data_IF_848477325520
#
_entry.id   IF_848477325520
#
_cell.length_a   1.000
_cell.length_b   1.000
_cell.length_c   1.000
_cell.angle_alpha   90.00
_cell.angle_beta   90.00
_cell.angle_gamma   90.00
#
_symmetry.space_group_name_H-M   'P 1'
#
loop_
_entity.id
_entity.type
_entity.pdbx_description
1 polymer ?
#
# COMPACT_ATOMS: atom_id res chain seq x y z
N UNK A 1 -67.03 -35.74 4.97
CA UNK A 1 -67.03 -33.71 5.19
C UNK A 1 -66.05 -33.81 4.11
N UNK A 2 -66.07 -33.35 2.59
CA UNK A 2 -65.32 -32.54 1.63
C UNK A 2 -65.56 -31.37 1.86
N UNK A 3 -64.71 -30.35 2.36
CA UNK A 3 -64.93 -28.79 2.23
C UNK A 3 -63.48 -27.98 1.03
N UNK A 4 -64.21 -28.01 -0.53
CA UNK A 4 -63.25 -27.18 -1.17
C UNK A 4 -63.16 -25.50 -0.95
N UNK A 5 -61.82 -25.49 -0.62
CA UNK A 5 -61.68 -23.72 -0.73
C UNK A 5 -61.06 -23.29 -2.17
N UNK A 6 -61.53 -22.71 -2.77
CA UNK A 6 -60.83 -21.89 -4.10
C UNK A 6 -60.24 -20.92 -4.07
N UNK A 7 -58.74 -20.51 -4.03
CA UNK A 7 -58.38 -18.93 -5.22
C UNK A 7 -58.26 -17.90 -4.85
N UNK A 8 -57.48 -17.37 -4.30
CA UNK A 8 -56.88 -16.30 -5.30
C UNK A 8 -55.74 -15.95 -5.51
N UNK A 9 -55.72 -15.48 -6.43
CA UNK A 9 -54.88 -14.67 -7.77
C UNK A 9 -54.64 -13.39 -7.45
N UNK A 10 -53.50 -12.98 -7.11
CA UNK A 10 -53.40 -11.08 -6.89
C UNK A 10 -52.26 -10.97 -7.29
N UNK A 11 -51.87 -10.11 -8.46
CA UNK A 11 -50.83 -9.07 -8.66
C UNK A 11 -49.41 -9.57 -8.55
N UNK A 12 -48.68 -10.37 -9.57
CA UNK A 12 -47.42 -10.27 -9.77
C UNK A 12 -47.05 -8.84 -10.61
N UNK A 13 -46.95 -7.77 -9.69
CA UNK A 13 -46.81 -6.22 -10.61
C UNK A 13 -45.32 -6.60 -10.52
N UNK A 14 -44.79 -7.03 -11.94
CA UNK A 14 -43.17 -6.28 -12.49
C UNK A 14 -42.92 -4.95 -12.26
N UNK A 15 -42.50 -4.70 -11.22
CA UNK A 15 -41.50 -3.73 -10.82
C UNK A 15 -40.05 -4.07 -11.99
N UNK A 16 -40.61 -3.16 -13.05
CA UNK A 16 -39.42 -2.50 -14.23
C UNK A 16 -38.25 -1.65 -13.14
N UNK A 17 -37.75 -2.12 -12.53
CA UNK A 17 -36.60 -0.57 -12.81
C UNK A 17 -36.00 -0.63 -13.73
N UNK A 18 -36.43 0.69 -14.16
CA UNK A 18 -35.89 1.51 -15.47
C UNK A 18 -34.36 1.66 -14.62
N UNK A 19 -33.51 0.96 -15.17
CA UNK A 19 -32.46 1.36 -14.58
C UNK A 19 -31.98 3.13 -15.79
N UNK A 20 -32.47 4.04 -15.38
CA UNK A 20 -32.28 5.43 -15.54
C UNK A 20 -30.46 5.80 -15.59
N UNK A 21 -30.39 6.10 -16.63
CA UNK A 21 -29.01 6.58 -17.04
C UNK A 21 -28.57 7.80 -15.92
N UNK A 22 -27.82 7.53 -15.02
CA UNK A 22 -27.46 8.58 -14.51
C UNK A 22 -27.02 9.88 -15.04
N UNK A 23 -27.07 10.84 -14.86
CA UNK A 23 -26.85 12.44 -15.60
C UNK A 23 -24.93 11.94 -15.13
N UNK A 24 -24.71 12.55 -16.31
CA UNK A 24 -23.12 12.34 -16.78
C UNK A 24 -22.88 13.97 -15.17
N UNK A 25 -23.13 14.66 -15.12
CA UNK A 25 -23.01 16.02 -14.02
C UNK A 25 -22.83 15.16 -12.65
N UNK A 26 -23.50 14.18 -12.12
CA UNK A 26 -23.68 13.67 -11.11
C UNK A 26 -22.42 12.47 -10.62
N UNK A 27 -21.55 12.68 -11.70
CA UNK A 27 -20.24 11.99 -11.55
C UNK A 27 -19.14 13.24 -11.22
N UNK A 28 -19.16 14.46 -11.80
CA UNK A 28 -17.92 15.17 -12.26
C UNK A 28 -17.43 15.77 -10.82
N UNK A 29 -16.15 15.64 -10.78
CA UNK A 29 -15.18 16.05 -9.43
C UNK A 29 -15.40 16.92 -8.90
N UNK A 30 -16.05 18.22 -8.97
CA UNK A 30 -16.84 19.13 -8.04
C UNK A 30 -18.28 18.87 -7.64
N UNK A 31 -19.01 17.84 -8.28
CA UNK A 31 -20.15 16.87 -7.33
C UNK A 31 -19.61 16.55 -6.48
N UNK A 32 -18.55 15.36 -6.79
CA UNK A 32 -18.35 14.60 -5.74
C UNK A 32 -17.40 15.43 -4.27
N UNK A 33 -16.84 16.79 -4.89
CA UNK A 33 -16.63 17.20 -3.71
C UNK A 33 -17.32 18.15 -2.79
N UNK A 34 -18.82 18.43 -3.12
CA UNK A 34 -20.23 18.53 -2.53
C UNK A 34 -20.60 17.21 -1.24
N UNK A 35 -19.82 16.12 -1.94
CA UNK A 35 -20.18 14.86 -0.51
C UNK A 35 -19.69 14.57 0.10
N UNK A 36 -20.23 13.99 1.13
CA UNK A 36 -19.68 13.73 2.02
C UNK A 36 -18.54 12.60 1.97
N UNK A 37 -17.60 12.29 1.79
CA UNK A 37 -16.27 11.60 2.38
C UNK A 37 -16.90 9.83 2.05
N UNK A 38 -18.19 9.52 2.75
CA UNK A 38 -18.34 8.51 2.75
C UNK A 38 -18.90 7.77 1.49
N UNK A 39 -20.24 9.03 1.26
CA UNK A 39 -20.84 8.79 0.02
C UNK A 39 -20.05 9.03 -1.19
N UNK A 40 -19.23 9.51 -1.63
CA UNK A 40 -18.11 10.32 -2.40
C UNK A 40 -17.32 9.01 -2.97
N UNK A 41 -17.02 8.06 -1.67
CA UNK A 41 -16.04 7.04 -2.18
C UNK A 41 -16.99 5.92 -2.35
N UNK A 42 -17.97 5.79 -2.13
CA UNK A 42 -19.40 5.01 -2.12
C UNK A 42 -19.60 4.82 -4.26
N UNK A 43 -19.85 5.92 -4.67
CA UNK A 43 -19.98 6.26 -5.92
C UNK A 43 -18.57 6.45 -6.55
N UNK A 44 -17.78 6.19 -6.19
CA UNK A 44 -16.67 5.95 -6.76
C UNK A 44 -16.02 4.74 -7.05
N UNK A 45 -16.43 3.64 -6.20
CA UNK A 45 -16.49 2.75 -5.85
C UNK A 45 -17.93 1.71 -6.97
N UNK A 46 -19.22 2.67 -6.80
CA UNK A 46 -19.39 1.77 -8.16
C UNK A 46 -19.16 2.21 -9.43
N UNK A 47 -18.86 3.60 -9.46
CA UNK A 47 -18.54 3.64 -10.63
C UNK A 47 -16.89 2.85 -11.50
N UNK A 48 -16.26 2.43 -10.85
CA UNK A 48 -14.91 1.70 -10.62
C UNK A 48 -15.85 0.01 -11.05
N UNK A 49 -16.58 0.14 -10.38
CA UNK A 49 -17.29 -1.52 -10.43
C UNK A 49 -18.12 -1.86 -11.85
N UNK A 50 -18.32 -0.69 -12.65
CA UNK A 50 -19.05 -0.42 -13.83
C UNK A 50 -18.37 -0.78 -14.90
N UNK A 51 -16.63 -0.91 -14.79
CA UNK A 51 -15.15 -1.39 -15.78
C UNK A 51 -15.80 -0.26 -16.99
N UNK A 52 -16.56 0.64 -17.47
CA UNK A 52 -16.36 1.09 -18.10
C UNK A 52 -15.35 2.11 -18.53
N UNK A 53 -14.38 2.74 -19.35
CA UNK A 53 -13.67 3.51 -19.70
C UNK A 53 -13.71 4.83 -19.32
N UNK A 54 -15.04 5.54 -19.57
CA UNK A 54 -15.57 6.47 -19.43
C UNK A 54 -15.41 6.92 -17.79
N UNK A 55 -16.41 5.99 -17.31
CA UNK A 55 -16.29 6.03 -15.70
C UNK A 55 -14.45 5.93 -15.10
N UNK A 56 -13.74 4.81 -15.59
CA UNK A 56 -12.41 5.24 -14.83
C UNK A 56 -11.85 6.01 -15.26
N UNK A 57 -11.83 6.73 -16.17
CA UNK A 57 -11.09 8.55 -16.41
C UNK A 57 -12.06 9.18 -15.51
N UNK A 58 -13.31 9.26 -15.24
CA UNK A 58 -13.82 10.39 -14.12
C UNK A 58 -13.22 9.78 -13.01
N UNK A 59 -12.73 8.32 -12.22
CA UNK A 59 -12.42 8.27 -11.11
C UNK A 59 -10.85 8.94 -10.95
N UNK A 60 -9.56 9.04 -12.31
CA UNK A 60 -8.57 8.85 -12.73
C UNK A 60 -8.73 10.73 -12.14
N UNK A 61 -9.80 11.32 -12.80
CA UNK A 61 -9.81 13.04 -12.42
C UNK A 61 -10.25 13.15 -10.37
N UNK A 62 -10.69 12.19 -10.04
CA UNK A 62 -11.22 12.42 -8.87
C UNK A 62 -9.43 12.37 -7.64
N UNK A 63 -8.75 12.18 -8.27
CA UNK A 63 -7.46 11.56 -7.59
C UNK A 63 -7.07 13.62 -7.52
N UNK A 64 -7.55 14.59 -8.54
CA UNK A 64 -7.16 16.13 -8.24
C UNK A 64 -8.08 16.85 -7.42
N UNK A 65 -9.18 15.66 -6.53
CA UNK A 65 -10.18 16.39 -5.67
C UNK A 65 -9.52 17.01 -4.62
N UNK A 66 -9.90 17.88 -4.30
CA UNK A 66 -9.54 19.04 -3.08
C UNK A 66 -9.80 18.40 -1.55
N UNK A 67 -10.66 17.29 -1.57
CA UNK A 67 -11.04 16.12 -0.17
C UNK A 67 -9.76 14.89 -0.30
N UNK A 68 -9.25 14.59 0.68
CA UNK A 68 -8.21 13.26 1.06
C UNK A 68 -8.55 12.19 0.98
N UNK A 69 -10.08 11.75 1.50
CA UNK A 69 -10.89 11.24 1.29
C UNK A 69 -11.11 10.84 0.03
N UNK A 70 -11.68 11.53 -0.88
CA UNK A 70 -12.49 11.37 -2.34
C UNK A 70 -10.54 11.17 -2.85
N UNK A 71 -9.49 11.54 -2.75
CA UNK A 71 -8.50 11.22 -3.45
C UNK A 71 -8.11 9.96 -3.14
N UNK A 72 -8.03 9.08 -2.01
CA UNK A 72 -7.60 7.59 -1.35
C UNK A 72 -8.00 6.95 -2.03
N UNK A 73 -9.80 7.28 -2.20
CA UNK A 73 -10.88 6.29 -2.99
C UNK A 73 -10.57 6.73 -4.10
N UNK A 74 -9.99 7.50 -4.94
CA UNK A 74 -10.53 7.49 -6.14
C UNK A 74 -8.79 6.32 -6.29
N UNK A 75 -7.82 6.38 -5.81
CA UNK A 75 -6.66 5.81 -5.92
C UNK A 75 -6.76 4.17 -5.79
N UNK A 76 -7.29 4.04 -4.97
CA UNK A 76 -7.84 2.40 -4.14
C UNK A 76 -8.76 1.73 -5.09
N UNK A 77 -9.52 3.00 -6.13
CA UNK A 77 -10.34 2.63 -6.97
C UNK A 77 -9.98 1.45 -8.52
N UNK A 78 -9.15 2.79 -8.89
CA UNK A 78 -7.99 2.84 -9.83
C UNK A 78 -7.08 1.54 -9.67
N UNK A 79 -6.42 1.29 -8.32
CA UNK A 79 -5.63 -0.08 -8.29
C UNK A 79 -6.55 -0.96 -8.70
N UNK A 80 -7.80 -0.77 -7.84
CA UNK A 80 -8.37 -2.58 -7.96
C UNK A 80 -9.27 -2.57 -9.61
N UNK A 81 -9.23 -1.93 -10.43
CA UNK A 81 -9.43 -1.48 -12.05
C UNK A 81 -8.15 -2.10 -12.36
N UNK A 82 -6.90 -2.03 -12.21
CA UNK A 82 -5.73 -2.01 -13.02
C UNK A 82 -5.60 -1.17 -13.96
N UNK A 83 -6.58 -0.33 -14.41
CA UNK A 83 -6.55 0.73 -15.75
C UNK A 83 -5.65 1.72 -16.03
N UNK A 84 -4.84 1.72 -17.15
CA UNK A 84 -3.65 2.77 -16.96
C UNK A 84 -4.08 4.39 -17.15
N UNK A 85 -5.54 4.57 -17.07
CA UNK A 85 -6.38 5.69 -17.66
C UNK A 85 -5.28 7.20 -15.91
N UNK A 86 -4.92 6.26 -15.14
CA UNK A 86 -4.42 6.99 -13.95
C UNK A 86 -2.83 7.02 -14.01
N UNK A 87 -2.18 6.38 -14.83
CA UNK A 87 -0.99 6.68 -14.73
C UNK A 87 -0.14 8.02 -14.49
N UNK A 88 -0.62 8.65 -15.63
CA UNK A 88 0.19 10.40 -15.29
C UNK A 88 -0.15 10.83 -14.06
N UNK A 89 -1.46 11.00 -13.94
CA UNK A 89 -1.79 11.80 -12.33
C UNK A 89 -1.49 11.12 -11.35
N UNK A 90 -0.85 9.41 -11.49
CA UNK A 90 -0.49 9.16 -10.20
C UNK A 90 1.47 9.05 -10.36
N UNK A 91 1.72 9.42 -11.16
CA UNK A 91 2.94 10.02 -11.45
C UNK A 91 3.44 11.61 -10.95
N UNK A 92 2.82 12.17 -11.28
CA UNK A 92 2.53 13.49 -10.78
C UNK A 92 2.71 13.59 -9.40
N UNK A 93 1.80 12.81 -8.51
CA UNK A 93 1.87 12.50 -7.04
C UNK A 93 3.06 12.42 -6.65
N UNK A 94 3.55 11.57 -7.19
CA UNK A 94 5.42 10.85 -6.89
C UNK A 94 6.16 12.26 -6.85
N UNK A 95 5.84 13.17 -8.54
CA UNK A 95 6.96 14.05 -8.20
C UNK A 95 6.61 15.20 -7.69
N UNK A 96 5.08 15.57 -7.46
CA UNK A 96 4.83 16.55 -6.31
C UNK A 96 5.50 16.22 -5.02
N UNK A 97 6.06 15.14 -4.41
CA UNK A 97 6.37 14.81 -3.25
C UNK A 97 7.89 14.75 -3.48
N UNK A 98 8.68 14.25 -4.53
CA UNK A 98 10.18 13.98 -4.55
C UNK A 98 10.44 15.01 -5.06
N UNK A 99 10.26 16.14 -5.70
CA UNK A 99 10.77 17.13 -6.33
C UNK A 99 10.73 18.85 -6.03
N UNK A 100 10.08 18.75 -4.40
CA UNK A 100 9.55 19.61 -3.71
C UNK A 100 10.83 19.52 -2.87
N UNK A 101 12.31 19.43 -3.37
CA UNK A 101 13.56 19.26 -2.70
C UNK A 101 13.77 20.67 -2.02
N UNK A 102 12.94 21.79 -2.07
CA UNK A 102 13.11 23.26 -1.39
C UNK A 102 12.72 23.28 -0.29
N UNK A 103 11.90 22.27 -0.06
CA UNK A 103 10.79 22.49 1.31
C UNK A 103 10.53 20.73 1.82
N UNK A 104 11.71 19.99 1.58
CA UNK A 104 12.00 18.69 2.60
C UNK A 104 12.10 19.39 3.71
N UNK A 105 11.56 20.16 4.53
CA UNK A 105 11.27 20.46 6.06
C UNK A 105 11.10 19.15 7.24
N UNK A 106 10.83 19.28 8.16
CA UNK A 106 10.79 17.74 8.89
C UNK A 106 9.78 16.83 7.95
N UNK A 107 9.76 15.76 8.10
CA UNK A 107 8.89 14.63 7.22
C UNK A 107 7.12 14.84 8.02
N UNK A 108 7.12 15.86 8.72
CA UNK A 108 5.58 15.72 8.94
C UNK A 108 5.05 17.21 8.33
N UNK A 109 5.92 18.33 7.63
CA UNK A 109 5.44 18.89 6.97
C UNK A 109 4.84 18.66 5.73
N UNK A 110 5.44 17.41 5.16
CA UNK A 110 5.01 16.89 3.85
C UNK A 110 4.60 15.45 4.08
N UNK A 111 4.11 15.27 5.15
CA UNK A 111 3.97 13.51 5.39
C UNK A 111 2.22 13.37 4.26
N UNK A 112 1.26 14.28 4.29
CA UNK A 112 0.02 14.13 3.48
C UNK A 112 0.71 13.99 1.86
N UNK A 113 1.57 14.38 1.22
CA UNK A 113 2.16 14.62 -0.25
C UNK A 113 2.97 13.44 -0.06
N UNK A 114 3.45 12.65 1.30
CA UNK A 114 4.63 12.01 1.28
C UNK A 114 3.09 10.35 1.13
N UNK A 115 2.41 10.06 1.96
CA UNK A 115 1.43 9.11 2.12
C UNK A 115 0.75 8.86 0.44
N UNK A 116 0.67 10.16 -0.22
CA UNK A 116 -0.12 10.10 -1.36
C UNK A 116 0.84 9.86 -2.10
N UNK A 117 1.71 9.83 -2.39
CA UNK A 117 3.09 9.65 -3.17
C UNK A 117 3.14 7.74 -3.37
N UNK A 118 3.13 7.38 -1.68
CA UNK A 118 3.55 5.96 -2.00
C UNK A 118 1.88 5.07 -1.87
N UNK A 119 1.07 5.75 -1.74
CA UNK A 119 -0.18 5.09 -2.82
C UNK A 119 -0.19 5.23 -4.00
N UNK A 120 0.33 6.18 -4.73
CA UNK A 120 0.39 5.99 -6.00
C UNK A 120 1.29 5.36 -6.97
N UNK A 121 2.53 5.07 -6.14
CA UNK A 121 3.79 4.22 -6.06
C UNK A 121 2.85 2.59 -6.51
N UNK A 122 2.45 2.81 -4.82
CA UNK A 122 2.03 1.11 -5.14
C UNK A 122 0.46 0.77 -6.08
N UNK A 123 -0.39 1.69 -6.55
CA UNK A 123 -1.34 1.76 -6.93
C UNK A 123 -0.77 1.35 -8.98
N UNK A 124 0.68 2.14 -9.31
CA UNK A 124 1.02 1.99 -10.03
C UNK A 124 1.71 0.90 -10.42
N UNK A 125 2.37 -0.02 -9.02
CA UNK A 125 2.40 -1.58 -9.21
C UNK A 125 1.30 -2.20 -9.21
N UNK A 126 0.35 -1.90 -9.28
CA UNK A 126 -0.87 -2.82 -9.33
C UNK A 126 -1.16 -3.05 -10.42
N UNK A 127 -1.47 -1.84 -11.45
CA UNK A 127 -1.38 -1.69 -12.65
C UNK A 127 -0.58 -2.36 -13.74
N UNK A 128 0.70 -2.57 -13.17
CA UNK A 128 1.72 -3.37 -13.85
C UNK A 128 1.93 -3.34 -15.04
N UNK A 129 2.20 -1.81 -15.60
CA UNK A 129 2.45 -1.56 -16.88
C UNK A 129 4.05 -1.31 -16.87
N UNK A 130 4.39 -1.87 -17.77
CA UNK A 130 5.98 -1.65 -18.29
C UNK A 130 6.34 -0.11 -18.23
N UNK A 131 5.92 0.47 -18.79
CA UNK A 131 5.89 1.86 -19.13
C UNK A 131 6.64 2.57 -18.14
N UNK A 132 5.53 2.44 -17.09
CA UNK A 132 6.12 3.19 -15.47
C UNK A 132 6.97 2.52 -14.63
N UNK A 133 7.73 1.29 -15.06
CA UNK A 133 8.88 0.69 -14.67
C UNK A 133 10.31 1.86 -15.10
N UNK A 134 10.51 2.31 -15.86
CA UNK A 134 11.53 3.42 -15.82
C UNK A 134 11.46 4.73 -15.01
N UNK A 135 9.71 5.18 -14.75
CA UNK A 135 9.44 6.38 -14.01
C UNK A 135 9.81 6.07 -12.63
N UNK A 136 9.40 5.03 -12.45
CA UNK A 136 9.59 4.72 -10.88
C UNK A 136 11.19 4.90 -10.74
N UNK A 137 11.74 4.17 -11.58
CA UNK A 137 13.39 4.12 -11.40
C UNK A 137 14.02 5.68 -10.90
N UNK A 138 13.13 6.75 -12.20
CA UNK A 138 13.71 8.25 -12.51
C UNK A 138 13.32 8.55 -10.62
N UNK A 139 12.54 8.71 -9.66
CA UNK A 139 11.76 9.02 -8.79
C UNK A 139 13.08 7.90 -7.08
N UNK A 140 13.61 6.66 -7.79
CA UNK A 140 14.27 6.25 -6.62
C UNK A 140 15.22 6.91 -6.05
N UNK A 141 15.92 7.37 -6.84
CA UNK A 141 17.46 8.11 -6.27
C UNK A 141 17.27 9.67 -5.35
N UNK A 142 15.80 10.08 -5.61
CA UNK A 142 15.85 11.22 -4.92
C UNK A 142 14.84 10.83 -3.80
N UNK A 143 14.69 9.78 -3.60
CA UNK A 143 13.40 9.58 -2.77
C UNK A 143 14.64 8.93 -0.80
N UNK A 144 13.64 9.08 -0.26
CA UNK A 144 13.79 8.91 1.01
C UNK A 144 13.63 6.76 1.16
N UNK A 145 14.24 6.19 1.89
CA UNK A 145 13.95 4.69 2.14
C UNK A 145 12.57 4.08 2.65
N UNK A 146 11.79 4.94 2.54
CA UNK A 146 10.42 4.16 2.75
C UNK A 146 9.80 4.30 1.27
N UNK A 147 9.95 5.62 0.60
CA UNK A 147 9.92 5.49 -0.78
C UNK A 147 9.83 4.89 -1.85
N UNK A 148 11.48 4.49 -1.35
CA UNK A 148 11.89 3.77 -2.34
C UNK A 148 11.78 2.06 -2.05
N UNK A 149 11.31 1.68 -1.00
CA UNK A 149 10.73 0.26 -0.24
C UNK A 149 9.65 0.05 -1.22
N UNK A 150 8.47 1.14 -0.64
CA UNK A 150 7.92 1.21 -2.17
C UNK A 150 7.84 0.97 -3.74
N UNK A 151 8.73 1.60 -4.09
CA UNK A 151 8.79 1.37 -5.66
C UNK A 151 9.82 0.46 -5.60
N UNK A 152 10.27 -0.81 -4.67
CA UNK A 152 10.89 -1.91 -4.92
C UNK A 152 9.87 -2.90 -5.29
N UNK A 153 8.83 -2.78 -4.15
CA UNK A 153 7.74 -3.45 -4.08
C UNK A 153 6.90 -3.79 -5.76
N UNK A 154 6.37 -2.36 -5.66
CA UNK A 154 5.99 -2.13 -7.44
C UNK A 154 6.57 -2.97 -8.34
N UNK A 155 8.01 -2.30 -8.23
CA UNK A 155 9.16 -3.12 -9.29
C UNK A 155 8.53 -4.44 -9.23
N UNK A 156 8.44 -5.58 -7.93
CA UNK A 156 8.40 -6.73 -7.87
C UNK A 156 7.58 -7.13 -8.16
N UNK A 157 6.25 -6.46 -8.39
CA UNK A 157 5.17 -6.68 -8.91
C UNK A 157 5.20 -6.86 -10.83
N UNK A 158 5.38 -6.39 -11.28
CA UNK A 158 5.66 -6.23 -12.56
C UNK A 158 5.66 -7.80 -13.33
N UNK A 159 6.85 -8.76 -12.44
CA UNK A 159 7.15 -10.10 -12.75
C UNK A 159 7.83 -9.98 -14.40
N UNK A 160 8.34 -9.09 -14.45
CA UNK A 160 9.07 -9.18 -15.63
C UNK A 160 10.47 -9.08 -15.37
N UNK A 161 11.48 -9.64 -16.48
CA UNK A 161 12.86 -9.64 -16.76
C UNK A 161 13.44 -8.49 -16.19
N UNK A 162 12.99 -7.14 -16.32
CA UNK A 162 13.70 -6.09 -16.59
C UNK A 162 13.43 -5.70 -14.98
N UNK A 163 12.27 -6.00 -14.23
CA UNK A 163 12.05 -5.96 -12.94
C UNK A 163 13.23 -6.76 -12.01
N UNK A 164 13.32 -8.10 -12.44
CA UNK A 164 14.19 -8.51 -11.74
C UNK A 164 15.67 -8.62 -12.43
N UNK A 165 16.53 -7.90 -13.16
CA UNK A 165 17.57 -7.24 -12.95
C UNK A 165 17.53 -6.08 -12.22
N UNK A 166 16.82 -5.54 -12.05
CA UNK A 166 16.86 -4.15 -11.46
C UNK A 166 17.06 -4.50 -9.71
N UNK A 167 16.20 -5.41 -9.00
CA UNK A 167 16.18 -6.00 -8.02
C UNK A 167 17.36 -6.84 -7.49
N UNK A 168 18.39 -7.73 -8.37
CA UNK A 168 19.54 -7.93 -8.24
C UNK A 168 20.91 -6.77 -8.41
N UNK A 169 20.31 -5.68 -8.93
CA UNK A 169 21.71 -4.56 -8.85
C UNK A 169 21.32 -4.40 -7.53
N UNK A 170 20.07 -3.87 -7.02
CA UNK A 170 19.99 -3.43 -5.45
C UNK A 170 20.37 -4.60 -4.63
N UNK A 171 20.42 -5.45 -4.60
CA UNK A 171 21.05 -6.54 -3.83
C UNK A 171 22.36 -6.39 -3.94
N UNK A 172 23.01 -6.13 -4.68
CA UNK A 172 24.60 -6.34 -5.23
C UNK A 172 25.11 -4.58 -4.51
N UNK A 173 24.59 -3.83 -4.79
CA UNK A 173 24.77 -2.52 -4.15
C UNK A 173 25.57 -2.02 -2.80
N UNK A 174 26.71 -1.81 -3.30
CA UNK A 174 27.75 -1.40 -1.43
C UNK A 174 26.91 -0.26 -1.22
N UNK A 175 26.13 0.28 -2.09
CA UNK A 175 25.50 1.90 -1.10
C UNK A 175 24.29 1.39 -1.01
N UNK A 176 23.66 0.76 -1.14
CA UNK A 176 22.48 0.40 -0.66
C UNK A 176 22.25 -0.19 0.29
N UNK A 177 21.02 0.40 1.25
CA UNK A 177 20.64 -0.12 2.73
C UNK A 177 20.44 -1.47 3.12
N UNK A 178 20.52 -1.97 3.98
CA UNK A 178 20.70 -3.19 4.85
C UNK A 178 19.07 -3.88 4.07
N UNK A 179 17.92 -2.57 5.15
CA UNK A 179 16.44 -2.78 4.57
C UNK A 179 16.45 -2.87 3.14
N UNK A 180 16.95 -1.81 2.32
CA UNK A 180 16.55 -2.24 1.22
C UNK A 180 16.41 -3.48 0.44
N UNK A 181 18.48 -3.68 0.85
CA UNK A 181 18.50 -4.78 0.09
C UNK A 181 17.34 -6.43 0.39
N UNK A 182 16.98 -6.49 1.77
CA UNK A 182 16.19 -7.04 2.53
C UNK A 182 14.97 -7.33 1.56
N UNK A 183 14.06 -6.32 1.27
CA UNK A 183 13.03 -6.07 0.39
C UNK A 183 13.43 -6.36 -0.87
N UNK A 184 14.37 -6.60 -1.66
CA UNK A 184 14.87 -6.36 -2.80
C UNK A 184 14.55 -8.01 -3.06
N UNK A 185 15.53 -8.78 -2.45
CA UNK A 185 15.55 -10.27 -1.79
C UNK A 185 14.62 -10.40 -2.37
N UNK A 186 13.23 -10.47 -1.34
CA UNK A 186 12.07 -11.10 -0.74
C UNK A 186 11.13 -10.72 -2.09
N UNK A 187 11.56 -9.37 -3.27
CA UNK A 187 10.50 -9.55 -4.32
C UNK A 187 11.10 -10.60 -4.98
N UNK A 188 12.36 -10.60 -5.14
CA UNK A 188 13.03 -12.04 -5.99
C UNK A 188 12.62 -13.51 -5.72
N UNK A 189 12.39 -13.51 -4.66
CA UNK A 189 12.18 -14.61 -4.20
C UNK A 189 10.00 -14.89 -4.69
N UNK A 190 9.80 -13.89 -4.54
CA UNK A 190 8.01 -13.72 -4.90
C UNK A 190 8.45 -13.78 -6.54
N UNK A 191 8.98 -13.42 -6.70
CA UNK A 191 9.13 -14.06 -8.58
C UNK A 191 9.60 -14.88 -8.82
N UNK A 192 9.81 -16.45 -8.12
CA UNK A 192 9.62 -17.60 -8.40
C UNK A 192 11.40 -17.36 -8.63
N UNK A 193 12.71 -17.48 -8.24
CA UNK A 193 14.03 -17.45 -8.27
C UNK A 193 14.82 -16.53 -8.21
N UNK A 194 15.17 -16.54 -6.75
CA UNK A 194 16.09 -15.67 -6.27
C UNK A 194 17.60 -16.54 -6.45
N UNK A 195 18.27 -16.18 -7.04
CA UNK A 195 19.35 -16.68 -7.50
C UNK A 195 20.12 -17.42 -5.65
N UNK A 196 20.58 -18.77 -5.89
CA UNK A 196 21.16 -19.08 -4.87
C UNK A 196 22.84 -18.44 -4.56
N UNK A 197 23.59 -17.65 -5.39
CA UNK A 197 24.62 -17.62 -5.57
C UNK A 197 24.72 -16.00 -5.12
N UNK A 198 23.58 -15.27 -4.98
CA UNK A 198 23.61 -13.60 -4.37
C UNK A 198 24.86 -14.09 -3.20
N UNK A 199 26.00 -13.14 -3.66
CA UNK A 199 26.86 -13.39 -2.10
C UNK A 199 26.75 -11.71 -1.58
N UNK A 200 26.09 -11.93 -0.59
CA UNK A 200 26.20 -10.68 0.50
C UNK A 200 27.19 -9.18 0.84
N UNK A 201 27.21 -7.87 0.15
CA UNK A 201 27.70 -6.79 0.57
C UNK A 201 27.29 -6.83 1.89
N UNK A 202 28.16 -6.19 3.06
CA UNK A 202 28.29 -5.63 4.44
C UNK A 202 26.53 -5.20 4.63
N UNK A 203 25.96 -5.09 5.71
CA UNK A 203 25.48 -4.31 6.14
C UNK A 203 25.32 -2.80 5.99
N UNK A 204 24.86 -2.13 5.17
CA UNK A 204 25.23 -0.96 5.15
C UNK A 204 23.44 0.06 6.44
N UNK A 205 24.19 1.01 6.99
CA UNK A 205 22.72 1.70 7.37
C UNK A 205 21.74 2.11 7.00
N UNK A 206 20.88 2.14 7.57
CA UNK A 206 19.35 2.26 7.37
C UNK A 206 18.74 3.07 7.67
N UNK A 207 17.75 4.08 7.93
CA UNK A 207 17.15 5.42 8.41
C UNK A 207 15.97 4.86 9.32
N UNK A 208 15.92 3.50 8.83
CA UNK A 208 15.01 2.77 10.38
C UNK A 208 16.05 1.67 11.06
N UNK A 209 15.88 2.08 12.07
CA UNK A 209 16.65 1.10 13.25
C UNK A 209 16.24 0.47 14.31
N UNK A 210 16.77 -0.14 14.85
CA UNK A 210 16.44 -1.53 15.65
C UNK A 210 15.28 -1.00 16.66
N UNK A 211 13.97 -1.63 17.12
CA UNK A 211 13.16 -0.97 17.81
C UNK A 211 12.34 0.10 17.71
N UNK A 212 12.59 0.54 16.42
CA UNK A 212 11.96 1.73 15.39
C UNK A 212 9.86 1.02 15.51
N UNK A 213 8.94 1.87 15.48
CA UNK A 213 7.42 1.48 14.96
C UNK A 213 7.72 1.59 13.67
N UNK A 214 7.21 0.67 13.22
CA UNK A 214 6.98 0.41 11.76
C UNK A 214 5.42 0.40 11.10
N UNK A 215 5.11 0.97 10.13
CA UNK A 215 3.47 1.07 9.55
C UNK A 215 3.28 0.83 8.36
N UNK A 216 2.04 0.28 8.16
CA UNK A 216 1.80 -0.46 7.43
C UNK A 216 0.23 -0.10 6.44
N UNK A 217 -0.07 -0.02 5.64
CA UNK A 217 -1.79 0.18 5.53
C UNK A 217 -2.47 -1.13 6.14
N UNK A 218 -3.95 -1.22 5.96
CA UNK A 218 -4.26 -2.11 6.91
C UNK A 218 -6.07 -2.05 6.37
N UNK A 219 -6.71 -3.27 6.90
CA UNK A 219 -8.28 -3.09 6.62
C UNK A 219 -8.72 -2.08 7.22
N UNK A 220 -8.26 -1.90 8.72
CA UNK A 220 -8.71 -0.66 9.52
C UNK A 220 -8.35 0.01 9.34
N UNK A 221 -7.46 0.49 8.52
CA UNK A 221 -6.38 1.74 7.91
C UNK A 221 -6.90 2.05 6.50
N UNK A 222 -7.15 1.12 5.77
CA UNK A 222 -8.35 1.28 4.74
C UNK A 222 -9.40 2.85 5.43
N UNK A 223 -9.31 4.11 5.01
CA UNK A 223 -10.54 4.70 5.56
C UNK A 223 -11.50 4.46 5.42
N UNK A 224 -11.66 4.15 7.16
CA UNK A 224 -13.24 4.35 7.55
C UNK A 224 -13.98 5.78 7.11
N UNK A 225 -14.37 5.35 5.92
CA UNK A 225 -14.85 6.60 5.34
C UNK A 225 -15.51 8.07 5.67
N UNK A 226 -15.60 7.73 6.88
CA UNK A 226 -16.56 8.24 7.92
C UNK A 226 -15.32 9.57 8.21
N UNK A 227 -13.97 9.43 9.05
CA UNK A 227 -13.37 10.02 9.71
C UNK A 227 -12.07 10.67 9.30
N UNK A 228 -11.63 10.30 7.54
CA UNK A 228 -10.84 11.17 7.08
C UNK A 228 -9.32 10.73 7.44
N UNK A 229 -9.54 9.63 8.61
CA UNK A 229 -8.15 9.08 8.84
C UNK A 229 -6.54 8.80 8.08
N UNK A 230 -5.64 8.76 8.12
CA UNK A 230 -4.44 8.47 7.70
C UNK A 230 -4.63 7.06 6.98
N UNK A 231 -3.96 6.52 5.85
CA UNK A 231 -4.18 5.42 5.49
C UNK A 231 -3.61 3.97 6.35
N UNK A 232 -3.36 4.46 7.46
CA UNK A 232 -2.25 3.59 8.03
C UNK A 232 -3.42 2.36 9.09
N UNK A 233 -2.90 1.19 9.13
CA UNK A 233 -3.86 0.58 9.36
C UNK A 233 -2.63 -0.84 10.14
N UNK A 234 -1.67 -0.54 10.20
CA UNK A 234 -1.32 -1.49 10.98
C UNK A 234 0.23 -1.30 11.48
N UNK A 235 0.65 -1.33 12.61
CA UNK A 235 1.61 -1.30 13.86
C UNK A 235 2.66 -2.68 13.52
N UNK A 236 3.83 -2.76 13.79
CA UNK A 236 5.23 -2.87 14.43
C UNK A 236 6.22 -2.75 14.74
N UNK A 237 7.29 -3.65 15.42
CA UNK A 237 8.51 -3.50 15.78
C UNK A 237 9.62 -4.04 14.82
N UNK A 238 10.46 -2.65 14.22
CA UNK A 238 11.21 -3.46 13.75
C UNK A 238 12.63 -4.02 14.64
N UNK A 239 13.09 -5.23 14.94
CA UNK A 239 13.73 -5.28 15.49
C UNK A 239 14.94 -5.62 14.82
N UNK A 240 15.14 -5.25 13.80
CA UNK A 240 16.74 -5.70 12.57
C UNK A 240 16.80 -6.39 11.89
N UNK A 241 17.86 -6.68 11.19
CA UNK A 241 17.37 -8.14 9.98
C UNK A 241 18.86 -8.98 10.65
N UNK A 242 18.18 -10.21 10.20
CA UNK A 242 19.22 -11.70 10.09
C UNK A 242 19.68 -12.15 8.58
N UNK A 243 21.15 -13.07 8.58
CA UNK A 243 21.16 -13.62 7.47
C UNK A 243 21.05 -14.73 7.26
N UNK A 244 19.91 -15.48 7.10
CA UNK A 244 19.61 -16.31 6.77
C UNK A 244 19.76 -17.00 5.35
N UNK A 245 20.63 -18.41 5.04
CA UNK A 245 20.71 -18.85 3.66
C UNK A 245 21.52 -17.77 2.47
N UNK A 246 22.16 -17.15 3.43
CA UNK A 246 22.83 -16.09 2.05
C UNK A 246 21.95 -14.97 1.99
N UNK A 247 20.59 -14.48 2.56
CA UNK A 247 19.80 -13.85 2.31
C UNK A 247 19.44 -12.91 3.51
N UNK A 248 19.42 -10.86 3.15
CA UNK A 248 18.74 -10.27 4.23
C UNK A 248 17.22 -10.62 4.81
N UNK A 249 17.07 -10.92 6.12
CA UNK A 249 15.60 -11.11 6.18
C UNK A 249 15.41 -9.99 7.42
N UNK A 250 14.43 -9.32 6.92
CA UNK A 250 13.65 -8.50 7.84
C UNK A 250 13.44 -9.62 9.74
N UNK A 251 13.57 -9.07 10.34
CA UNK A 251 12.85 -8.99 11.61
C UNK A 251 12.18 -8.28 12.45
N UNK A 252 10.94 -8.92 12.54
CA UNK A 252 9.90 -7.83 12.79
C UNK A 252 8.94 -8.52 14.40
N UNK A 253 8.91 -7.93 15.17
CA UNK A 253 7.42 -8.15 15.68
C UNK A 253 7.14 -7.51 15.78
N UNK A 254 5.13 -8.50 14.87
CA UNK A 254 4.42 -8.33 14.89
C UNK A 254 3.00 -8.43 15.89
N UNK A 255 1.70 -7.70 15.32
CA UNK A 255 1.01 -8.60 16.07
C UNK A 255 -0.96 -8.63 15.20
N UNK A 256 -1.10 -9.74 14.90
CA UNK A 256 -2.14 -9.51 13.51
C UNK A 256 -3.66 -11.11 14.30
N UNK A 257 -4.49 -10.64 13.75
CA UNK A 257 -5.41 -11.39 14.33
C UNK A 257 -5.03 -12.99 14.33
N UNK A 258 -5.64 -13.53 15.58
CA UNK A 258 -5.29 -15.47 15.40
C UNK A 258 -5.53 -16.03 14.32
N UNK A 259 -6.76 -15.77 13.76
CA UNK A 259 -7.09 -16.38 12.33
C UNK A 259 -5.94 -16.14 11.33
N UNK A 260 -5.27 -15.07 11.06
CA UNK A 260 -4.31 -15.32 9.99
C UNK A 260 -3.20 -16.44 10.30
N UNK A 261 -3.27 -17.26 8.86
CA UNK A 261 -2.33 -18.70 9.48
C UNK A 261 -1.09 -18.42 8.46
N UNK A 262 0.28 -18.60 9.20
CA UNK A 262 0.53 -20.03 10.06
C UNK A 262 0.51 -19.55 11.47
N UNK A 263 0.40 -18.83 11.76
CA UNK A 263 0.75 -17.65 13.65
C UNK A 263 -0.37 -16.13 13.10
N UNK A 264 -1.58 -16.40 14.28
CA UNK A 264 -2.10 -15.09 14.66
C UNK A 264 -1.61 -15.26 15.95
N UNK A 265 -1.84 -13.56 16.65
CA UNK A 265 -1.09 -13.12 17.70
C UNK A 265 0.13 -12.03 18.03
N UNK A 266 0.86 -12.17 18.51
CA UNK A 266 2.27 -11.50 18.68
C UNK A 266 2.81 -12.62 18.20
N UNK A 267 4.07 -12.37 17.26
CA UNK A 267 4.63 -13.12 16.84
C UNK A 267 5.95 -12.59 16.20
N UNK A 268 7.14 -13.23 16.13
CA UNK A 268 8.45 -12.89 15.00
C UNK A 268 7.99 -13.47 13.44
N UNK A 269 8.24 -12.27 12.94
CA UNK A 269 8.03 -12.51 10.86
C UNK A 269 9.71 -12.44 11.10
N UNK A 270 10.22 -13.09 10.09
CA UNK A 270 11.33 -12.59 9.16
C UNK A 270 10.94 -12.66 7.33
N UNK A 271 9.80 -12.14 7.22
CA UNK A 271 9.35 -11.26 6.23
C UNK A 271 9.02 -10.35 5.63
N UNK A 272 8.86 -9.23 4.84
CA UNK A 272 8.04 -8.30 4.82
C UNK A 272 6.62 -8.59 4.36
N UNK A 273 6.79 -9.73 3.77
CA UNK A 273 4.94 -10.28 3.09
C UNK A 273 4.09 -10.34 3.91
N UNK A 274 4.75 -11.20 5.31
CA UNK A 274 3.88 -11.40 6.42
C UNK A 274 3.37 -10.09 7.12
N UNK A 275 4.73 -8.81 7.18
CA UNK A 275 4.03 -7.53 7.85
C UNK A 275 3.19 -7.00 6.73
N UNK A 276 3.23 -6.74 5.44
CA UNK A 276 2.50 -5.93 4.76
C UNK A 276 1.43 -6.80 3.97
N UNK A 277 0.72 -8.12 4.84
CA UNK A 277 -0.59 -8.83 4.53
C UNK A 277 -0.27 -9.34 3.01
N UNK A 278 0.83 -10.12 2.69
CA UNK A 278 0.88 -10.53 1.30
C UNK A 278 0.71 -9.34 0.61
N UNK A 279 1.80 -8.19 0.64
CA UNK A 279 1.73 -7.12 -0.29
C UNK A 279 0.97 -6.36 -0.85
N UNK A 280 -0.45 -6.52 0.01
CA UNK A 280 -2.06 -6.13 0.07
C UNK A 280 -1.45 -4.58 0.41
N UNK A 281 -1.02 -4.35 1.04
CA UNK A 281 -0.48 -2.96 1.68
C UNK A 281 -0.01 -2.09 1.73
N UNK A 282 0.77 -0.70 1.00
CA UNK A 282 1.90 -0.47 1.51
C UNK A 282 2.84 0.07 2.35
N UNK A 283 3.79 0.02 1.99
CA UNK A 283 5.07 0.51 3.62
C UNK A 283 4.48 2.09 4.04
N UNK A 284 4.23 2.52 5.32
CA UNK A 284 4.10 3.99 5.40
C UNK A 284 5.17 4.63 6.29
N UNK A 285 6.19 3.02 6.15
CA UNK A 285 7.77 4.19 7.12
C UNK A 285 8.00 4.08 8.67
N UNK A 286 8.88 4.09 9.06
CA UNK A 286 9.03 3.91 10.44
C UNK A 286 8.93 5.65 11.30
N UNK A 287 8.60 5.03 12.32
CA UNK A 287 8.76 5.92 13.06
C UNK A 287 9.14 5.69 14.58
N UNK A 288 9.60 7.03 15.61
CA UNK A 288 10.14 6.76 16.75
C UNK A 288 9.45 8.05 17.70
N UNK A 289 10.08 8.17 19.10
CA UNK A 289 9.41 9.00 20.22
C UNK A 289 10.04 10.77 18.97
N UNK A 290 9.17 11.32 19.78
CA UNK A 290 9.91 13.27 19.70
C UNK A 290 11.20 13.04 20.56
N UNK A 291 11.66 12.17 21.51
CA UNK A 291 13.04 12.00 22.15
C UNK A 291 13.25 10.82 21.72
N UNK A 292 14.24 10.66 20.87
CA UNK A 292 14.40 9.53 20.33
C UNK A 292 15.10 8.46 21.72
N UNK A 293 14.42 6.76 21.44
CA UNK A 293 14.89 5.96 22.45
C UNK A 293 16.65 6.07 22.15
N UNK A 294 17.39 5.76 23.30
CA UNK A 294 18.85 5.28 23.34
C UNK A 294 19.18 3.83 23.24
N UNK A 295 20.23 3.65 22.76
CA UNK A 295 20.70 2.49 22.36
C UNK A 295 20.36 1.06 23.59
N UNK A 296 20.53 1.69 24.92
CA UNK A 296 19.86 0.54 25.68
C UNK A 296 18.26 0.24 25.82
N UNK A 297 17.76 1.67 25.80
CA UNK A 297 16.03 1.78 25.34
C UNK A 297 16.20 0.85 24.09
N UNK A 298 16.62 1.16 22.83
CA UNK A 298 16.41 -0.16 21.60
C UNK A 298 16.58 -1.59 22.03
N UNK A 299 17.47 -1.62 22.90
CA UNK A 299 17.87 -3.27 22.85
C UNK A 299 16.61 -3.13 23.62
N UNK A 300 16.33 -2.74 24.64
CA UNK A 300 14.92 -3.72 25.36
C UNK A 300 13.90 -3.43 24.97
N UNK A 301 13.22 -2.22 24.27
CA UNK A 301 12.65 -2.74 23.28
C UNK A 301 12.52 -3.97 22.21
N UNK A 302 13.53 -3.83 21.65
CA UNK A 302 13.68 -5.39 20.74
C UNK A 302 13.38 -6.46 21.88
N UNK A 303 13.91 -6.89 22.44
CA UNK A 303 14.45 -7.35 24.02
C UNK A 303 12.49 -8.22 23.95
N UNK A 304 12.54 -6.96 24.33
CA UNK A 304 10.59 -7.12 25.16
C UNK A 304 10.08 -7.79 23.87
N UNK A 305 10.02 -7.11 23.01
CA UNK A 305 9.15 -7.50 21.63
C UNK A 305 9.35 -8.84 21.19
N UNK A 306 10.56 -9.55 21.16
CA UNK A 306 11.21 -10.69 20.73
C UNK A 306 10.61 -12.00 21.54
N UNK A 307 10.76 -11.41 22.93
CA UNK A 307 10.13 -11.83 23.99
C UNK A 307 8.75 -12.51 23.96
N UNK A 308 8.01 -11.11 23.91
CA UNK A 308 6.64 -11.09 23.99
C UNK A 308 5.88 -12.25 22.67
N UNK A 309 6.70 -11.94 21.47
CA UNK A 309 6.55 -12.65 20.47
C UNK A 309 6.62 -14.71 20.84
N UNK A 310 8.01 -14.97 21.13
CA UNK A 310 8.05 -15.98 21.52
C UNK A 310 7.01 -16.55 22.68
N UNK A 311 6.52 -15.90 23.34
CA UNK A 311 5.64 -16.18 24.58
C UNK A 311 3.94 -16.36 23.81
N UNK A 312 3.86 -15.96 22.42
CA UNK A 312 2.34 -16.21 21.77
C UNK A 312 1.39 -15.89 22.31
N UNK A 313 1.47 -14.64 22.56
CA UNK A 313 0.77 -13.92 23.52
C UNK A 313 -0.84 -13.72 22.59
N UNK A 314 -1.93 -13.27 22.31
CA UNK A 314 -3.18 -13.56 22.06
C UNK A 314 -3.88 -12.99 21.23
N UNK A 315 -3.98 -12.07 20.08
CA UNK A 315 -4.64 -11.07 19.64
C UNK A 315 -6.00 -10.66 20.17
N UNK A 316 -6.62 -9.91 20.33
CA UNK A 316 -8.14 -9.26 20.53
C UNK A 316 -8.47 -8.17 19.36
N UNK A 317 -9.75 -8.74 18.77
CA UNK A 317 -10.59 -7.90 18.04
C UNK A 317 -11.65 -6.74 18.52
N UNK A 318 -11.47 -6.70 19.90
CA UNK A 318 -12.28 -6.26 21.01
C UNK A 318 -12.16 -5.06 21.10
N UNK A 319 -10.61 -4.73 20.89
CA UNK A 319 -9.86 -3.67 21.52
C UNK A 319 -10.00 -3.20 22.68
N UNK A 320 -10.98 -3.85 23.69
CA UNK A 320 -11.25 -3.40 24.95
C UNK A 320 -10.24 -3.57 26.15
N UNK A 321 -9.10 -4.40 25.86
CA UNK A 321 -8.20 -4.84 26.35
C UNK A 321 -6.50 -4.58 25.70
N UNK A 322 -6.51 -3.58 25.24
CA UNK A 322 -5.46 -2.94 24.08
C UNK A 322 -3.84 -3.64 24.72
N UNK A 323 -3.96 -2.88 25.76
CA UNK A 323 -2.47 -3.33 26.23
C UNK A 323 -2.30 -4.72 27.20
N UNK A 324 -2.91 -5.27 26.85
CA UNK A 324 -2.85 -6.62 27.54
C UNK A 324 -3.51 -7.05 29.19
N UNK A 325 -3.25 -7.69 29.81
CA UNK A 325 -1.53 -8.92 29.84
C UNK A 325 -1.87 -9.41 28.99
N UNK A 326 -3.00 -10.25 28.38
CA UNK A 326 -3.39 -11.87 27.92
C UNK A 326 -3.23 -11.47 26.21
N UNK A 327 -3.98 -10.51 26.20
CA UNK A 327 -4.39 -10.36 24.90
C UNK A 327 -3.99 -8.74 24.35
N UNK A 328 -3.72 -8.39 23.12
CA UNK A 328 -3.23 -7.49 22.32
C UNK A 328 -4.11 -7.17 21.17
N UNK A 329 -3.75 -5.84 21.15
CA UNK A 329 -4.05 -5.60 19.14
C UNK A 329 -2.87 -5.11 18.61
N UNK A 330 -2.56 -4.62 17.74
CA UNK A 330 -1.11 -4.04 17.09
C UNK A 330 -1.05 -2.74 18.08
N UNK A 331 -1.59 -1.77 18.53
CA UNK A 331 -1.09 -0.36 18.72
C UNK A 331 -0.83 -0.92 20.40
N UNK A 332 -1.80 -1.30 20.91
CA UNK A 332 -1.68 -2.23 22.39
C UNK A 332 -0.61 -3.03 22.83
N UNK A 333 -0.15 -3.90 21.73
CA UNK A 333 1.09 -4.32 21.54
C UNK A 333 2.55 -3.36 21.70
N UNK A 334 2.74 -2.48 20.83
CA UNK A 334 3.51 -1.74 20.80
C UNK A 334 3.68 -1.27 21.86
N UNK A 335 2.56 -0.16 22.51
CA UNK A 335 2.77 0.19 23.59
C UNK A 335 2.92 0.03 24.74
N UNK A 336 2.87 -1.33 25.03
CA UNK A 336 3.03 -1.84 26.26
C UNK A 336 4.74 -3.01 25.76
N UNK A 337 4.97 -2.54 24.98
CA UNK A 337 6.46 -3.01 24.21
C UNK A 337 7.26 -1.91 25.19
N UNK A 338 6.99 -0.47 24.63
CA UNK A 338 7.62 0.70 24.86
C UNK A 338 7.77 0.66 26.40
N UNK A 339 6.56 0.94 26.68
CA UNK A 339 6.15 1.10 28.39
C UNK A 339 6.87 0.05 29.15
N UNK A 340 6.69 -1.14 29.06
CA UNK A 340 8.29 -1.86 29.29
C UNK A 340 9.93 -1.56 29.51
N UNK A 341 9.68 -1.08 28.57
CA UNK A 341 11.08 -0.59 28.42
C UNK A 341 11.29 1.06 28.93
N UNK A 342 10.60 1.32 29.91
CA UNK A 342 10.24 2.85 30.46
C UNK A 342 9.75 4.08 29.85
N UNK A 343 9.37 3.76 28.36
CA UNK A 343 8.89 4.92 27.24
C UNK A 343 7.16 5.14 26.76
N UNK A 344 7.26 5.83 26.42
CA UNK A 344 5.52 6.05 26.17
C UNK A 344 5.50 6.82 24.47
N UNK A 345 5.10 5.85 23.79
CA UNK A 345 4.78 6.66 22.38
C UNK A 345 3.51 7.11 22.26
N UNK A 346 2.69 7.25 22.72
CA UNK A 346 1.13 8.15 22.87
C UNK A 346 1.07 8.74 24.23
N UNK A 347 0.85 9.83 24.55
CA UNK A 347 0.56 10.91 25.33
C UNK A 347 -1.06 10.21 25.67
N UNK A 348 -1.22 10.30 27.79
CA UNK A 348 -2.02 9.34 28.42
C UNK A 348 -3.19 10.02 28.16
N UNK A 349 -3.35 11.11 27.43
CA UNK A 349 -4.89 12.04 27.10
C UNK A 349 -5.63 11.43 25.74
N UNK A 350 -4.64 11.24 24.87
CA UNK A 350 -5.17 10.21 24.17
C UNK A 350 -5.74 8.56 24.50
N UNK A 351 -5.15 7.91 25.39
CA UNK A 351 -5.78 6.88 25.54
C UNK A 351 -6.94 6.74 26.92
N UNK A 352 -7.51 8.20 26.64
CA UNK A 352 -8.67 8.74 27.08
C UNK A 352 -9.77 7.73 27.92
N UNK A 353 -9.38 7.39 29.24
CA UNK A 353 -10.23 5.74 29.72
C UNK A 353 -11.69 6.10 29.59
N UNK A 354 -12.23 6.27 28.32
CA UNK A 354 -13.82 6.48 28.19
C UNK A 354 -13.45 4.64 27.14
N UNK A 355 -12.65 4.38 26.93
CA UNK A 355 -12.60 2.93 26.79
C UNK A 355 -12.37 2.44 24.81
N UNK A 356 -12.44 3.67 24.15
CA UNK A 356 -11.86 3.62 23.26
C UNK A 356 -10.71 3.10 22.46
N UNK A 357 -9.79 2.08 21.94
CA UNK A 357 -8.60 2.30 21.43
C UNK A 357 -7.98 3.13 21.14
N UNK A 358 -6.58 3.19 21.25
CA UNK A 358 -5.83 4.05 20.35
C UNK A 358 -5.60 3.83 19.49
N UNK A 359 -5.75 4.16 18.13
CA UNK A 359 -6.14 3.89 16.69
C UNK A 359 -4.68 4.16 16.35
N UNK A 360 -4.22 3.20 15.12
CA UNK A 360 -2.84 3.12 14.62
C UNK A 360 -2.53 4.29 14.05
N UNK A 361 -3.47 5.09 13.60
CA UNK A 361 -3.07 6.37 12.86
C UNK A 361 -2.76 7.73 14.20
N UNK A 362 -3.64 7.84 15.55
CA UNK A 362 -3.56 8.67 16.69
C UNK A 362 -1.86 8.07 16.85
N UNK A 363 -1.47 6.89 17.10
CA UNK A 363 -0.23 6.47 17.31
C UNK A 363 0.85 6.98 16.17
N UNK A 364 0.33 6.97 15.14
CA UNK A 364 1.23 7.35 13.80
C UNK A 364 1.66 9.18 14.38
N UNK A 365 0.52 9.88 14.42
CA UNK A 365 0.32 11.01 14.33
C UNK A 365 1.03 11.53 15.73
N UNK A 366 1.36 10.61 16.77
CA UNK A 366 2.06 10.88 18.34
C UNK A 366 4.01 10.59 18.15
N UNK A 367 4.16 9.76 17.02
CA UNK A 367 5.26 9.34 17.41
C UNK A 367 6.37 10.00 15.92
N UNK A 368 7.52 10.67 15.48
CA UNK A 368 7.83 10.75 14.30
C UNK A 368 9.05 10.34 13.59
N UNK A 369 9.36 10.92 12.26
CA UNK A 369 9.85 10.14 11.51
C UNK A 369 11.65 9.97 11.93
N UNK A 370 12.49 8.44 11.46
CA UNK A 370 13.59 9.04 12.10
C UNK A 370 14.23 10.02 10.97
N UNK A 371 14.52 10.68 10.22
CA UNK A 371 14.70 11.39 9.23
C UNK A 371 15.46 12.32 9.58
N UNK A 372 15.99 12.77 10.78
CA UNK A 372 17.08 13.22 11.33
C UNK A 372 18.74 12.61 10.55
N UNK A 373 18.64 11.81 9.69
CA UNK A 373 19.36 11.22 8.52
C UNK A 373 19.47 11.94 7.06
N UNK A 374 19.72 12.94 6.65
CA UNK A 374 19.52 13.07 5.43
C UNK A 374 19.70 12.43 4.45
N UNK A 375 18.54 11.90 3.09
CA UNK A 375 18.59 11.13 2.41
C UNK A 375 20.06 10.86 1.65
N UNK A 376 20.95 9.60 1.56
CA UNK A 376 22.35 10.14 0.96
C UNK A 376 21.79 9.62 -0.13
N UNK A 377 22.21 10.52 -1.22
CA UNK A 377 21.78 10.42 -2.78
C UNK A 377 22.47 9.07 -3.38
N UNK A 378 22.03 8.08 -3.84
CA UNK A 378 22.92 7.06 -4.27
C UNK A 378 22.37 7.29 -5.74
N UNK A 379 23.08 7.52 -6.58
CA UNK A 379 22.62 7.24 -7.93
C UNK A 379 22.48 5.76 -8.64
N UNK A 380 21.15 5.72 -8.84
CA UNK A 380 21.21 4.53 -9.41
C UNK A 380 22.51 3.97 -10.91
N UNK A 381 23.18 3.40 -10.69
CA UNK A 381 24.07 2.70 -12.10
C UNK A 381 23.14 2.91 -12.93
N UNK A 382 24.03 3.75 -14.00
CA UNK A 382 23.14 4.31 -15.71
C UNK A 382 22.75 3.07 -16.45
N UNK A 383 22.44 2.46 -16.16
CA UNK A 383 23.04 0.80 -16.63
C UNK A 383 21.04 -0.09 -16.30
N UNK A 384 20.56 1.31 -17.90
CA UNK A 384 19.32 0.04 -17.84
C UNK A 384 18.62 0.59 -19.08
N UNK A 385 18.27 2.41 -19.15
CA UNK A 385 17.47 3.09 -19.92
C UNK A 385 18.01 3.21 -21.09
N UNK A 386 18.44 2.12 -21.87
CA UNK A 386 19.12 2.24 -23.06
C UNK A 386 18.07 1.68 -24.43
N UNK A 387 16.49 1.47 -23.50
CA UNK A 387 15.40 1.32 -25.03
C UNK A 387 14.83 2.86 -24.91
N UNK A 388 14.86 3.60 -25.81
CA UNK A 388 14.17 4.41 -25.65
C UNK A 388 12.62 4.43 -25.38
N UNK A 389 11.91 5.20 -24.72
CA UNK A 389 10.96 5.46 -23.76
C UNK A 389 9.88 5.17 -24.84
N UNK A 390 9.05 4.73 -25.62
CA UNK A 390 8.07 5.48 -26.55
C UNK A 390 6.99 6.04 -26.03
N UNK A 391 6.60 6.26 -24.78
CA UNK A 391 5.76 6.85 -24.31
C UNK A 391 5.51 8.35 -25.05
N UNK A 392 6.19 9.35 -25.61
CA UNK A 392 5.76 10.40 -26.28
C UNK A 392 5.33 9.86 -27.28
N UNK A 393 5.35 8.90 -28.15
CA UNK A 393 4.95 8.22 -29.19
C UNK A 393 3.22 8.18 -29.23
N UNK A 394 2.96 7.60 -28.10
CA UNK A 394 1.30 7.25 -27.73
C UNK A 394 0.63 8.49 -27.20
N UNK A 395 0.95 9.57 -27.20
CA UNK A 395 0.39 10.80 -26.91
C UNK A 395 -0.15 11.46 -27.79
N UNK A 396 0.12 10.97 -28.98
CA UNK A 396 -0.66 11.85 -29.62
C UNK A 396 -2.26 11.16 -29.58
N UNK A 397 -3.49 12.10 -29.81
CA UNK A 397 -4.77 11.53 -29.86
C UNK A 397 -4.45 10.67 -31.14
N UNK A 398 -5.52 9.85 -30.96
CA UNK A 398 -6.05 8.70 -32.04
C UNK A 398 -6.83 9.79 -33.22
N UNK A 399 -6.22 10.11 -34.10
CA UNK A 399 -6.85 11.15 -34.82
C UNK A 399 -7.86 9.98 -35.92
N UNK A 400 -9.23 10.19 -35.59
CA UNK A 400 -9.96 9.91 -36.44
C UNK A 400 -10.27 10.08 -37.37
N UNK A 401 -9.59 9.22 -38.22
CA UNK A 401 -9.86 9.77 -40.11
C UNK A 401 -11.27 9.56 -40.03
N UNK A 402 -12.50 10.35 -40.34
CA UNK A 402 -13.37 10.29 -40.94
C UNK A 402 -14.06 9.76 -42.23
N UNK A 403 -12.77 8.92 -43.10
CA UNK A 403 -12.45 8.09 -43.66
C UNK A 403 -13.04 6.65 -43.79
N UNK A 404 -14.38 6.16 -43.95
CA UNK A 404 -15.05 5.39 -43.83
C UNK A 404 -13.97 3.57 -43.78
N UNK A 405 -14.47 3.04 -42.52
CA UNK A 405 -13.68 1.21 -42.67
C UNK A 405 -14.98 0.72 -43.57
N UNK A 406 -14.48 -0.08 -44.53
CA UNK A 406 -15.24 -0.86 -45.08
C UNK A 406 -14.86 -2.44 -44.03
N UNK A 407 -15.65 -2.73 -43.50
CA UNK A 407 -15.51 -4.32 -42.92
C UNK A 407 -15.15 -5.32 -44.10
N UNK A 408 -14.12 -5.86 -44.27
CA UNK A 408 -13.70 -7.37 -44.72
C UNK A 408 -15.25 -8.31 -44.45
N UNK A 409 -15.86 -8.56 -45.10
CA UNK A 409 -17.11 -9.82 -45.07
C UNK A 409 -15.95 -10.27 -44.66
N UNK A 410 -16.39 -11.33 -43.06
CA UNK A 410 -15.77 -12.66 -43.22
C UNK A 410 -16.29 -13.55 -43.52
N UNK A 411 -16.05 -14.45 -44.43
CA UNK A 411 -16.16 -15.86 -44.39
C UNK A 411 -16.93 -16.76 -43.49
N UNK A 412 -17.90 -16.96 -43.81
CA UNK A 412 -18.84 -17.58 -42.82
C UNK A 412 -17.89 -19.17 -43.41
N UNK A 413 -17.26 -19.67 -42.28
CA UNK A 413 -16.86 -20.76 -41.99
C UNK A 413 -17.91 -22.19 -41.36
N UNK A 414 -18.94 -22.82 -42.21
CA UNK A 414 -19.78 -23.87 -41.51
C UNK A 414 -19.25 -24.73 -41.00
N UNK A 415 -19.09 -25.06 -39.85
CA UNK A 415 -19.26 -26.62 -38.92
C UNK A 415 -19.52 -28.08 -39.84
N UNK A 416 -18.66 -28.38 -40.03
CA UNK A 416 -18.78 -29.62 -40.32
C UNK A 416 -17.93 -30.39 -39.78
N UNK A 417 -18.41 -32.08 -38.69
CA UNK A 417 -17.50 -33.34 -38.38
C UNK A 417 -16.30 -32.50 -37.65
N UNK A 418 -16.85 -32.80 -35.79
CA UNK A 418 -15.63 -33.33 -35.51
C UNK A 418 -16.61 -34.34 -34.73
N UNK A 419 -16.21 -35.69 -35.18
CA UNK A 419 -16.50 -37.16 -34.63
C UNK A 419 -15.76 -38.04 -35.52
N UNK A 420 -14.38 -38.26 -35.05
CA UNK A 420 -13.39 -39.03 -35.31
C UNK A 420 -12.10 -39.14 -34.16
#
# INVERSE_FOLDING_TARGET
>A
MKTTFKIFLSLTSVLFISSTRLNAEEHSIGYLDRLEAGQACSNIRKLAGSGNPSDLERIAESILSTNEAIKSCAIQAIREQKGPYAVDKLLDNIDDYVRDQKHKGAYEENLKKKLKAIDSIWALGEIGDPIVMSSLLNFYDESDETVRMNIIISIGKFKTKGARNILEILIKSSNETVVIKSMAFEMLDEMKGSPENLIMAQPSPSSIRSGDLIYSGGLTGAPLIITGELPVGHAGIFAGTEIENGKITPVIADCVPNWFKPYGGVRKIIKWKHFLHNYKYPFYGNRTLKMPPDEKQRQDIVQIALQMAAAGFKYTEKHLQQKGPELYDCVGFTEAVYERAGMNPTPNEKESGWGWPLTVAEQFESTVSNSLIPPTTIPMPEILLAEPNPAKEYMKPFEFNETGFTFPSQAVVSPERMFE
#
